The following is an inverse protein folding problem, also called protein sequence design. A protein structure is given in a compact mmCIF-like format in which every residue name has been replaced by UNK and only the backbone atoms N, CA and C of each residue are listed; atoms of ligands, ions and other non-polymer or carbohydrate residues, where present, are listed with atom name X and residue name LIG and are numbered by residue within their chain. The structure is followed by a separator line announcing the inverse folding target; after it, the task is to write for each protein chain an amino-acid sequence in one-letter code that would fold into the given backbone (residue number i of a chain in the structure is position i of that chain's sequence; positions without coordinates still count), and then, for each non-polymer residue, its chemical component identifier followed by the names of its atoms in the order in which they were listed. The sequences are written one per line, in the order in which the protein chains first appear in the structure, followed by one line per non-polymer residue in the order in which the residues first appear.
data_IF_562987315172
#
_entry.id   IF_562987315172
#
_cell.length_a   1.000
_cell.length_b   1.000
_cell.length_c   1.000
_cell.angle_alpha   90.00
_cell.angle_beta   90.00
_cell.angle_gamma   90.00
#
_symmetry.space_group_name_H-M   'P 1'
#
loop_
_entity.id
_entity.type
_entity.pdbx_description
1 polymer ?
#
# COMPACT_ATOMS: atom_id res chain seq x y z
N UNK A 1 -16.16 11.29 7.99
CA UNK A 1 -15.75 10.91 7.01
C UNK A 1 -14.60 9.52 7.01
N UNK A 2 -14.85 8.38 6.40
CA UNK A 2 -14.31 7.23 6.48
C UNK A 2 -13.25 7.02 5.81
N UNK A 3 -11.50 6.92 6.53
CA UNK A 3 -10.42 6.56 6.21
C UNK A 3 -10.05 5.13 5.93
N UNK A 4 -8.98 5.26 4.70
CA UNK A 4 -8.15 3.98 4.91
C UNK A 4 -6.78 3.80 5.89
N UNK A 5 -6.34 2.86 6.63
CA UNK A 5 -5.67 2.46 7.08
C UNK A 5 -4.35 2.12 7.00
N UNK A 6 -3.36 2.51 7.40
CA UNK A 6 -2.06 1.65 6.92
C UNK A 6 -2.00 0.32 7.79
N UNK A 7 -1.16 -0.69 7.17
CA UNK A 7 -0.95 -1.71 7.31
C UNK A 7 -2.09 -2.98 7.64
N UNK A 8 -3.22 -2.72 6.99
CA UNK A 8 -4.52 -3.16 6.88
C UNK A 8 -4.46 -3.83 5.70
N UNK A 9 -4.54 -5.11 5.51
CA UNK A 9 -4.76 -5.58 4.50
C UNK A 9 -5.89 -5.56 3.80
N UNK A 10 -5.96 -5.28 2.84
CA UNK A 10 -7.08 -5.03 1.83
C UNK A 10 -7.38 -6.15 0.17
N UNK A 11 -8.28 -6.18 0.02
CA UNK A 11 -8.67 -7.30 -1.13
C UNK A 11 -8.43 -5.55 -2.52
N UNK A 12 -7.80 -5.81 -3.59
CA UNK A 12 -7.78 -4.94 -4.41
C UNK A 12 -8.78 -4.08 -4.86
N UNK A 13 -10.07 -4.83 -5.11
CA UNK A 13 -11.33 -4.88 -5.47
C UNK A 13 -11.92 -3.94 -3.97
N UNK A 14 -11.76 -4.46 -3.31
CA UNK A 14 -12.18 -3.38 -1.58
C UNK A 14 -11.48 -2.08 -1.31
N UNK A 15 -10.61 -2.12 -1.80
CA UNK A 15 -9.93 -0.44 -1.62
C UNK A 15 -10.62 0.38 -3.03
N UNK A 16 -10.14 -0.32 -3.91
CA UNK A 16 -10.96 0.04 -5.11
C UNK A 16 -12.23 1.03 -4.61
N UNK A 17 -13.48 -0.32 -4.33
CA UNK A 17 -14.58 0.41 -3.62
C UNK A 17 -14.94 1.38 -2.98
N UNK A 18 -13.78 1.06 -1.49
CA UNK A 18 -13.80 2.44 -1.00
C UNK A 18 -13.12 3.76 -1.37
N UNK A 19 -12.53 3.58 -2.26
CA UNK A 19 -12.09 5.22 -2.91
C UNK A 19 -13.22 5.30 -4.00
N UNK A 20 -13.87 4.73 -4.26
CA UNK A 20 -14.84 5.31 -5.65
C UNK A 20 -16.10 6.16 -4.25
N UNK A 21 -16.17 5.20 -3.07
CA UNK A 21 -17.05 5.42 -2.53
C UNK A 21 -17.19 6.58 -1.24
N UNK A 22 -15.97 7.09 -1.78
CA UNK A 22 -15.38 8.45 -1.07
C UNK A 22 -14.07 8.21 -0.09
N UNK A 23 -13.84 7.07 0.58
CA UNK A 23 -12.61 6.89 1.72
C UNK A 23 -11.18 7.44 1.16
N UNK A 24 -11.04 8.04 1.85
CA UNK A 24 -9.55 9.11 1.23
C UNK A 24 -8.25 8.39 2.48
N UNK A 25 -7.31 8.67 1.83
CA UNK A 25 -5.80 8.31 2.58
C UNK A 25 -4.68 9.47 1.64
N UNK A 26 -4.64 10.44 2.52
CA UNK A 26 -3.31 10.99 1.78
C UNK A 26 -1.60 10.54 1.76
N UNK A 27 -0.79 10.72 1.25
CA UNK A 27 0.60 10.14 1.36
C UNK A 27 0.83 8.78 1.08
N UNK A 28 -0.33 7.84 0.65
CA UNK A 28 0.30 6.83 0.74
C UNK A 28 0.84 5.50 -0.67
N UNK A 29 1.81 4.87 -0.73
CA UNK A 29 2.09 3.64 -1.67
C UNK A 29 0.89 2.15 -1.34
N UNK A 30 1.12 1.30 -2.13
CA UNK A 30 0.35 0.43 -2.58
C UNK A 30 1.81 -0.92 -2.41
N UNK A 31 1.69 -1.67 -1.47
CA UNK A 31 2.92 -2.89 -1.08
C UNK A 31 1.76 -4.13 -1.36
N UNK A 32 2.44 -5.38 -1.98
CA UNK A 32 1.83 -6.23 -2.33
C UNK A 32 2.93 -7.28 -1.95
N UNK A 33 2.86 -8.26 -1.55
CA UNK A 33 3.70 -9.38 -0.91
C UNK A 33 5.33 -10.12 -2.09
N UNK A 34 4.05 -9.97 -2.86
CA UNK A 34 5.25 -10.59 -4.14
C UNK A 34 4.82 -9.47 -5.19
N UNK A 35 6.09 -9.51 -6.16
CA UNK A 35 5.44 -8.59 -7.93
C UNK A 35 4.84 -9.22 -8.26
N UNK A 36 3.49 -8.58 -8.74
CA UNK A 36 3.14 -8.95 -9.75
C UNK A 36 2.88 -8.46 -10.67
N UNK A 37 2.84 -8.93 -12.05
CA UNK A 37 2.34 -8.61 -13.31
C UNK A 37 1.32 -7.29 -13.79
N UNK A 38 0.20 -7.92 -13.09
CA UNK A 38 -1.39 -7.63 -13.49
C UNK A 38 -1.80 -7.50 -11.97
N UNK A 39 -2.18 -6.97 -11.80
CA UNK A 39 -3.38 -6.18 -10.76
C UNK A 39 -4.49 -7.28 -10.58
N UNK A 40 -4.88 -8.08 -9.73
CA UNK A 40 -5.95 -8.94 -9.70
C UNK A 40 -6.84 -8.24 -8.46
N UNK A 41 -8.33 -8.47 -8.76
CA UNK A 41 -9.51 -8.13 -7.83
C UNK A 41 -8.98 -8.54 -6.85
N UNK A 42 -8.83 -10.05 -6.67
CA UNK A 42 -8.25 -10.85 -5.08
C UNK A 42 -6.57 -10.65 -4.48
N UNK A 43 -6.45 -9.62 -5.37
CA UNK A 43 -4.58 -8.97 -4.60
C UNK A 43 -4.58 -8.66 -3.35
N UNK A 44 -4.01 -9.34 -2.11
CA UNK A 44 -3.96 -8.82 -1.43
C UNK A 44 -3.07 -7.44 -1.14
N UNK A 45 -3.39 -6.20 -0.72
CA UNK A 45 -2.88 -5.22 -0.75
C UNK A 45 -2.16 -4.51 0.50
N UNK A 46 -1.55 -3.81 0.67
CA UNK A 46 -0.90 -3.43 1.99
C UNK A 46 -0.64 -1.63 1.87
N UNK A 47 -1.69 -0.45 2.66
CA UNK A 47 -1.37 0.79 2.47
C UNK A 47 -0.23 1.28 3.13
N UNK A 48 0.94 1.72 3.04
CA UNK A 48 1.61 2.16 3.56
C UNK A 48 2.62 3.72 3.29
N UNK A 49 3.13 4.53 3.80
CA UNK A 49 3.68 5.62 3.70
C UNK A 49 5.08 5.02 1.86
N UNK A 50 5.18 5.87 1.40
CA UNK A 50 6.42 5.80 0.20
C UNK A 50 7.44 5.57 0.72
N UNK A 51 8.30 5.13 -0.04
CA UNK A 51 9.59 5.02 0.38
C UNK A 51 10.28 6.54 0.35
N UNK A 52 11.40 6.65 1.19
CA UNK A 52 12.39 7.81 1.14
C UNK A 52 13.56 7.77 0.64
N UNK A 53 14.15 8.31 0.14
CA UNK A 53 15.28 8.38 -0.62
C UNK A 53 16.16 9.37 0.63
N UNK A 54 17.57 8.43 0.92
CA UNK A 54 17.97 8.82 1.84
C UNK A 54 19.49 9.69 1.07
N UNK A 55 20.38 10.15 2.74
CA UNK A 55 21.52 10.88 1.58
C UNK A 55 22.75 10.12 0.39
N UNK A 56 22.50 9.04 1.09
CA UNK A 56 23.22 7.84 0.17
C UNK A 56 22.65 7.67 -0.83
N UNK A 57 21.87 8.49 -1.84
CA UNK A 57 20.78 8.08 -2.90
C UNK A 57 19.93 6.92 -3.09
N UNK A 58 19.84 6.03 -1.72
CA UNK A 58 19.48 4.54 -1.61
C UNK A 58 17.61 5.26 -1.19
N UNK A 59 16.92 4.08 -1.74
CA UNK A 59 15.58 3.80 -1.69
C UNK A 59 15.06 2.83 -0.01
N UNK A 60 14.89 4.22 1.16
CA UNK A 60 14.60 3.22 2.47
C UNK A 60 13.47 3.01 2.46
N UNK A 61 12.69 1.99 2.33
CA UNK A 61 11.09 1.41 2.71
C UNK A 61 10.98 1.20 3.68
N UNK A 62 9.56 1.49 4.31
CA UNK A 62 9.30 1.61 5.63
C UNK A 62 9.33 0.71 6.60
N UNK A 63 9.36 -0.02 7.69
CA UNK A 63 9.87 -1.09 8.77
C UNK A 63 8.94 -2.13 8.02
N UNK A 64 7.67 -1.57 8.20
CA UNK A 64 6.35 -2.62 7.88
C UNK A 64 6.39 -3.53 6.68
N UNK A 65 7.16 -2.49 5.71
CA UNK A 65 7.46 -3.22 4.13
C UNK A 65 8.30 -4.18 4.22
N UNK A 66 9.29 -4.09 4.91
CA UNK A 66 10.50 -4.27 4.96
C UNK A 66 10.61 -5.91 6.04
N UNK A 67 9.74 -6.27 6.84
CA UNK A 67 9.45 -7.40 8.03
C UNK A 67 8.43 -8.20 7.45
N UNK A 68 7.51 -7.51 6.94
CA UNK A 68 6.57 -8.40 6.59
C UNK A 68 7.23 -8.81 4.40
N UNK A 69 7.84 -8.32 4.06
CA UNK A 69 8.54 -8.84 2.59
C UNK A 69 7.38 -9.02 1.35
N UNK A 70 6.93 -7.23 1.63
CA UNK A 70 5.91 -6.68 0.75
C UNK A 70 6.13 -5.65 -0.15
#
# INVERSE_FOLDING_TARGET
MNQLEYRKAYNLDELISKIMSGYKKDNFCLYTKEYESSARADLICYLEMYPVISDDDDEVYPEFVINNSL
#
